data_IF_100865313589
#
_entry.id   IF_100865313589
#
_cell.length_a   1.000
_cell.length_b   1.000
_cell.length_c   1.000
_cell.angle_alpha   90.00
_cell.angle_beta   90.00
_cell.angle_gamma   90.00
#
_symmetry.space_group_name_H-M   'P 1'
#
loop_
_entity.id
_entity.type
_entity.pdbx_description
1 polymer ?
#
# COMPACT_ATOMS: atom_id res chain seq x y z
N UNK A 1 35.56 -32.52 3.94
CA UNK A 1 35.98 -31.43 4.46
C UNK A 1 34.13 -30.65 3.58
N UNK A 2 33.26 -30.60 4.55
CA UNK A 2 32.07 -29.97 4.22
C UNK A 2 31.46 -28.98 4.97
N UNK A 3 31.63 -27.54 4.72
CA UNK A 3 31.28 -26.46 4.80
C UNK A 3 31.47 -25.14 4.50
N UNK A 4 30.69 -24.59 3.81
CA UNK A 4 28.88 -24.00 4.21
C UNK A 4 28.62 -23.50 3.13
N UNK A 5 27.11 -23.63 2.63
CA UNK A 5 26.29 -22.88 1.57
C UNK A 5 25.49 -22.23 2.46
N UNK A 6 26.77 -20.79 1.22
CA UNK A 6 26.00 -19.22 1.79
C UNK A 6 25.00 -19.20 1.59
N UNK A 7 23.70 -19.31 2.48
CA UNK A 7 21.80 -18.70 2.18
C UNK A 7 21.93 -16.96 1.65
N UNK A 8 21.11 -16.80 0.42
CA UNK A 8 20.85 -15.91 0.28
C UNK A 8 19.96 -15.23 1.01
N UNK A 9 19.86 -13.62 1.76
CA UNK A 9 18.62 -13.46 2.96
C UNK A 9 17.23 -12.70 2.17
N UNK A 10 16.66 -13.42 2.02
CA UNK A 10 15.17 -12.88 1.27
C UNK A 10 14.24 -12.58 1.78
N UNK A 11 14.43 -11.04 1.33
CA UNK A 11 13.80 -10.16 2.19
C UNK A 11 12.41 -9.96 2.13
N UNK A 12 11.58 -10.42 3.87
CA UNK A 12 10.19 -11.09 3.52
C UNK A 12 9.39 -9.85 3.29
N UNK A 13 8.90 -9.36 2.30
CA UNK A 13 7.37 -8.38 2.41
C UNK A 13 6.01 -8.83 2.61
N UNK A 14 6.03 -8.81 4.23
CA UNK A 14 4.50 -9.26 5.00
C UNK A 14 3.66 -8.61 4.11
N UNK A 15 3.43 -8.93 3.26
CA UNK A 15 2.33 -8.23 2.28
C UNK A 15 0.79 -9.01 2.35
N UNK A 16 0.53 -8.33 3.88
CA UNK A 16 -1.10 -8.76 4.11
C UNK A 16 -1.65 -7.64 3.92
N UNK A 17 -1.86 -7.24 2.44
CA UNK A 17 -2.71 -6.71 1.29
C UNK A 17 -4.34 -6.85 1.19
N UNK A 18 -5.20 -6.69 1.66
CA UNK A 18 -6.14 -6.94 1.86
C UNK A 18 -6.68 -5.27 1.57
N UNK A 19 -6.43 -4.98 -0.11
CA UNK A 19 -7.13 -4.06 -0.53
C UNK A 19 -7.42 -4.01 -2.24
N UNK A 20 -8.41 -3.62 -2.61
CA UNK A 20 -9.11 -3.71 -4.06
C UNK A 20 -9.65 -2.36 -4.13
N UNK A 21 -9.87 -1.22 -3.36
CA UNK A 21 -10.25 -0.16 -3.33
C UNK A 21 -9.22 1.05 -3.76
N UNK A 22 -9.81 1.41 -4.99
CA UNK A 22 -8.90 2.64 -5.77
C UNK A 22 -9.27 4.09 -5.19
N UNK A 23 -9.04 4.68 -4.78
CA UNK A 23 -8.75 6.36 -4.76
C UNK A 23 -8.79 6.88 -5.72
N UNK A 24 -8.72 8.11 -5.67
CA UNK A 24 -8.17 9.17 -6.19
C UNK A 24 -7.38 10.51 -5.83
N UNK A 25 -6.22 10.49 -6.08
CA UNK A 25 -5.31 11.52 -5.45
C UNK A 25 -6.01 13.21 -5.47
N UNK A 26 -6.04 13.67 -4.30
CA UNK A 26 -6.53 15.21 -4.16
C UNK A 26 -5.77 16.01 -4.84
N UNK A 27 -4.28 15.60 -5.00
CA UNK A 27 -3.27 16.95 -5.41
C UNK A 27 -2.77 17.00 -6.75
N UNK A 28 -2.97 15.40 -7.54
CA UNK A 28 -2.30 15.40 -8.86
C UNK A 28 -3.97 14.45 -9.62
N UNK A 29 -4.72 13.64 -9.32
CA UNK A 29 -6.05 13.65 -9.59
C UNK A 29 -5.39 11.89 -9.85
N UNK A 30 -4.64 11.24 -10.37
CA UNK A 30 -4.15 10.00 -10.06
C UNK A 30 -5.46 9.14 -9.19
N UNK A 31 -5.43 7.99 -10.23
CA UNK A 31 -6.02 6.90 -9.66
C UNK A 31 -4.97 6.18 -8.77
N UNK A 32 -5.16 5.57 -7.37
CA UNK A 32 -4.06 5.19 -6.56
C UNK A 32 -4.32 4.36 -6.09
N UNK A 33 -3.74 3.16 -5.39
CA UNK A 33 -4.45 2.53 -4.67
C UNK A 33 -4.95 3.25 -3.18
N UNK A 34 -5.69 2.50 -2.28
CA UNK A 34 -6.39 2.71 -0.87
C UNK A 34 -5.30 2.38 0.30
N UNK A 35 -5.63 2.92 1.17
CA UNK A 35 -4.65 2.84 2.15
C UNK A 35 -3.08 3.16 2.31
N UNK A 36 -2.26 3.86 1.46
CA UNK A 36 -1.40 4.55 0.65
C UNK A 36 -1.33 5.85 1.27
N UNK A 37 0.08 6.24 2.07
CA UNK A 37 0.50 7.49 2.84
C UNK A 37 0.89 8.71 1.99
N UNK A 38 1.77 8.15 0.86
CA UNK A 38 2.31 8.50 -0.35
C UNK A 38 1.64 8.18 -1.65
N UNK A 39 1.53 9.99 -1.90
CA UNK A 39 1.19 8.67 -4.00
C UNK A 39 2.48 8.88 -4.89
N UNK A 40 2.05 7.48 -5.43
CA UNK A 40 3.46 6.94 -6.03
C UNK A 40 3.52 7.94 -7.32
N UNK A 41 2.48 8.50 -7.84
CA UNK A 41 2.67 9.64 -9.02
C UNK A 41 3.39 10.60 -8.88
N UNK A 42 2.76 11.44 -7.91
CA UNK A 42 3.32 12.47 -7.46
C UNK A 42 4.13 13.02 -6.41
N UNK A 43 4.24 12.08 -5.57
CA UNK A 43 4.82 12.05 -4.24
C UNK A 43 4.23 12.94 -3.13
N UNK A 44 3.12 13.33 -3.49
CA UNK A 44 2.84 14.30 -2.13
C UNK A 44 1.88 13.13 -0.84
N UNK A 45 1.71 13.55 -0.06
CA UNK A 45 1.35 12.80 0.70
C UNK A 45 -0.21 13.03 0.96
N UNK A 46 -0.79 11.34 0.77
CA UNK A 46 -2.07 11.54 0.83
C UNK A 46 -3.10 11.99 2.44
N UNK A 47 -3.68 13.00 2.89
CA UNK A 47 -4.25 13.34 4.00
C UNK A 47 -5.39 11.91 4.56
N UNK A 48 -5.49 12.08 5.74
CA UNK A 48 -5.86 10.63 6.30
C UNK A 48 -7.88 10.62 5.81
N UNK A 49 -8.24 11.37 5.60
CA UNK A 49 -9.87 11.49 5.58
C UNK A 49 -9.81 10.41 3.34
N UNK A 50 -8.32 11.41 3.02
CA UNK A 50 -8.74 10.56 1.06
C UNK A 50 -7.93 9.64 0.77
N UNK A 51 -7.22 8.69 2.22
CA UNK A 51 -6.96 7.33 2.01
C UNK A 51 -7.90 5.79 1.55
N UNK A 52 -8.72 5.73 2.11
CA UNK A 52 -10.05 5.00 1.90
C UNK A 52 -11.27 5.69 0.99
N UNK A 53 -11.71 4.57 0.70
CA UNK A 53 -12.61 5.41 -0.33
C UNK A 53 -14.32 4.78 0.82
N UNK A 54 -15.68 5.71 0.76
CA UNK A 54 -16.53 5.46 1.58
C UNK A 54 -17.25 3.67 1.05
N UNK A 55 -17.17 3.70 -0.39
CA UNK A 55 -17.29 2.05 -0.56
C UNK A 55 -16.59 0.90 -0.26
N UNK A 56 -15.72 0.96 0.59
CA UNK A 56 -14.81 -0.03 0.71
C UNK A 56 -15.73 -0.65 2.34
N UNK A 57 -16.82 -1.64 2.10
CA UNK A 57 -17.51 -2.15 2.89
C UNK A 57 -16.36 -2.74 4.17
N UNK A 58 -15.85 -2.41 4.83
CA UNK A 58 -15.27 -2.67 6.34
C UNK A 58 -15.61 -1.85 7.18
N UNK A 59 -17.03 -2.65 7.59
CA UNK A 59 -17.56 -2.25 8.32
C UNK A 59 -16.93 -1.43 9.91
N UNK A 60 -18.01 -0.51 9.85
CA UNK A 60 -18.95 -0.28 11.44
C UNK A 60 -19.77 -0.36 11.38
N UNK A 61 -19.66 -1.71 12.48
CA UNK A 61 -20.82 -2.38 13.13
C UNK A 61 -20.82 -1.41 15.11
#
# INVERSE_FOLDING_TARGET
MAYRFILPKKKKKNSNKITSGKIKCPECNSIIEEGLVFCPECGNRIPPWARFNADSSQGVL
#
